data_IF_030836339804
#
_entry.id   IF_030836339804
#
_cell.length_a   1.000
_cell.length_b   1.000
_cell.length_c   1.000
_cell.angle_alpha   90.00
_cell.angle_beta   90.00
_cell.angle_gamma   90.00
#
_symmetry.space_group_name_H-M   'P 1'
#
loop_
_entity.id
_entity.type
_entity.pdbx_description
1 polymer ?
#
# COMPACT_ATOMS: atom_id res chain seq x y z
N UNK A 1 -6.82 5.59 4.96
CA UNK A 1 -6.31 7.27 5.76
C UNK A 1 -7.36 8.39 5.23
N UNK A 2 -7.23 8.88 4.24
CA UNK A 2 -7.85 10.00 3.42
C UNK A 2 -9.22 10.24 4.18
N UNK A 3 -10.46 9.46 3.82
CA UNK A 3 -11.84 9.65 4.45
C UNK A 3 -11.34 9.10 5.91
N UNK A 4 -10.61 8.31 6.41
CA UNK A 4 -10.60 7.88 8.10
C UNK A 4 -10.28 9.22 8.63
N UNK A 5 -9.32 10.22 8.45
CA UNK A 5 -8.94 11.73 8.48
C UNK A 5 -10.44 12.56 8.75
N UNK A 6 -11.08 12.16 7.57
CA UNK A 6 -12.55 13.14 7.96
C UNK A 6 -13.22 12.44 8.80
N UNK A 7 -13.83 11.45 8.80
CA UNK A 7 -14.86 11.04 9.84
C UNK A 7 -13.71 11.19 11.99
N UNK A 8 -12.53 11.18 11.61
CA UNK A 8 -12.04 11.50 12.90
C UNK A 8 -12.01 12.77 13.60
N UNK A 9 -11.76 13.60 12.34
CA UNK A 9 -12.35 15.67 12.70
C UNK A 9 -13.18 15.68 12.66
N UNK A 10 -14.51 14.34 12.53
CA UNK A 10 -15.84 14.71 12.96
C UNK A 10 -16.57 15.56 11.62
N UNK A 11 -15.92 15.33 10.65
CA UNK A 11 -16.68 15.57 9.07
C UNK A 11 -17.73 14.78 8.50
N UNK A 12 -19.08 14.88 8.50
CA UNK A 12 -19.85 14.69 8.14
C UNK A 12 -19.35 13.72 6.38
N UNK A 13 -18.74 12.24 6.17
CA UNK A 13 -18.38 11.66 5.26
C UNK A 13 -18.95 10.74 5.09
N UNK A 14 -19.28 10.73 4.13
CA UNK A 14 -19.93 9.16 3.52
C UNK A 14 -19.04 8.56 2.88
N UNK A 15 -18.27 7.47 3.42
CA UNK A 15 -17.37 6.81 2.71
C UNK A 15 -17.37 6.06 1.62
N UNK A 16 -16.95 6.24 0.68
CA UNK A 16 -16.71 5.83 -0.80
C UNK A 16 -15.90 4.52 -0.94
N UNK A 17 -16.72 3.62 -1.21
CA UNK A 17 -16.10 2.58 -1.94
C UNK A 17 -15.72 2.17 -4.01
N UNK A 18 -14.34 2.61 -4.18
CA UNK A 18 -14.07 3.07 -4.93
C UNK A 18 -13.91 1.55 -6.06
N UNK A 19 -14.31 -0.09 -5.27
CA UNK A 19 -13.62 -1.31 -6.07
C UNK A 19 -12.84 -1.59 -6.02
N UNK A 20 -12.05 -1.17 -5.04
CA UNK A 20 -10.99 -1.50 -5.04
C UNK A 20 -10.52 -2.88 -3.71
N UNK A 21 -11.57 -3.27 -3.97
CA UNK A 21 -11.48 -4.87 -3.02
C UNK A 21 -9.96 -5.78 -3.11
N UNK A 22 -9.49 -5.60 -2.24
CA UNK A 22 -7.96 -6.55 -2.75
C UNK A 22 -8.22 -7.80 -1.62
N UNK A 23 -9.17 -7.64 -0.93
CA UNK A 23 -9.34 -8.55 0.46
C UNK A 23 -9.52 -10.15 -0.50
N UNK A 24 -10.17 -9.90 -1.69
CA UNK A 24 -10.55 -11.26 -2.72
C UNK A 24 -9.23 -12.36 -2.98
N UNK A 25 -8.57 -10.92 -3.26
CA UNK A 25 -6.86 -11.33 -3.74
C UNK A 25 -5.90 -11.75 -2.65
N UNK A 26 -5.85 -11.09 -1.42
CA UNK A 26 -5.15 -11.51 -0.16
C UNK A 26 -5.61 -12.91 0.19
N UNK A 27 -6.67 -13.27 0.53
CA UNK A 27 -7.36 -14.65 0.87
C UNK A 27 -6.95 -15.28 -0.11
N UNK A 28 -7.11 -15.25 -1.52
CA UNK A 28 -7.01 -16.14 -2.55
C UNK A 28 -5.54 -16.68 -2.22
N UNK A 29 -4.51 -15.95 -2.01
CA UNK A 29 -2.82 -16.02 -1.73
C UNK A 29 -2.89 -17.04 -0.33
N UNK A 30 -3.87 -16.05 0.96
CA UNK A 30 -3.00 -16.76 2.16
C UNK A 30 -3.93 -17.28 3.12
N UNK A 31 -5.22 -17.92 2.18
CA UNK A 31 -6.32 -18.55 3.51
C UNK A 31 -5.82 -20.10 2.90
N UNK A 32 -6.12 -20.72 3.99
CA UNK A 32 -6.30 -22.50 4.13
C UNK A 32 -6.68 -22.34 2.83
N UNK A 33 -5.74 -23.79 2.28
CA UNK A 33 -6.06 -24.22 0.80
C UNK A 33 -6.15 -22.76 -0.21
N UNK A 34 -5.10 -21.40 -0.08
CA UNK A 34 -4.75 -20.56 -1.42
C UNK A 34 -3.60 -21.05 -1.76
N UNK A 35 -3.51 -20.01 -2.93
CA UNK A 35 -1.91 -20.62 -3.33
C UNK A 35 -0.77 -20.72 -2.97
N UNK A 36 -0.50 -19.84 -1.74
CA UNK A 36 0.90 -20.30 -0.67
C UNK A 36 0.79 -21.83 0.01
N UNK A 37 -0.38 -21.70 0.63
CA UNK A 37 -0.68 -23.62 1.02
C UNK A 37 -0.26 -24.29 0.30
N UNK A 38 -1.06 -24.04 -1.02
CA UNK A 38 -1.26 -25.78 -2.42
C UNK A 38 0.37 -25.63 -2.66
N UNK A 39 0.88 -24.29 -2.58
CA UNK A 39 2.50 -24.34 -3.37
C UNK A 39 3.61 -25.60 -1.76
N UNK A 40 3.02 -24.74 -0.83
CA UNK A 40 3.73 -25.66 0.26
C UNK A 40 3.90 -27.06 0.15
N UNK A 41 2.09 -27.15 0.58
CA UNK A 41 1.75 -29.16 0.67
C UNK A 41 2.82 -29.07 -0.78
N UNK A 42 2.46 -29.06 -2.13
CA UNK A 42 3.31 -29.75 -3.31
C UNK A 42 4.70 -29.50 -3.43
N UNK A 43 4.91 -28.76 -2.71
CA UNK A 43 6.46 -28.08 -2.33
C UNK A 43 6.82 -29.69 -1.36
N UNK A 44 6.92 -30.41 -0.65
CA UNK A 44 6.66 -31.42 0.35
C UNK A 44 6.34 -33.01 -0.44
N UNK A 45 5.69 -32.92 -1.12
CA UNK A 45 5.64 -34.41 -1.82
C UNK A 45 6.36 -34.41 -2.57
N UNK A 46 7.52 -35.77 -2.60
CA UNK A 46 8.11 -36.16 -3.53
C UNK A 46 8.20 -36.35 -4.95
N UNK A 47 6.84 -36.56 -4.99
CA UNK A 47 6.21 -37.06 -6.44
C UNK A 47 5.24 -35.73 -7.19
N UNK A 48 5.28 -34.99 -6.62
CA UNK A 48 4.17 -33.30 -7.03
C UNK A 48 5.73 -33.02 -8.08
N UNK A 49 4.34 -33.05 -9.21
CA UNK A 49 5.01 -31.82 -10.50
C UNK A 49 4.24 -30.85 -10.75
N UNK A 50 4.63 -29.56 -11.45
CA UNK A 50 4.09 -28.89 -11.92
C UNK A 50 2.49 -28.74 -12.67
N UNK A 51 2.67 -29.78 -13.08
CA UNK A 51 1.05 -29.99 -13.48
C UNK A 51 0.20 -30.74 -12.25
N UNK A 52 0.24 -31.42 -11.47
CA UNK A 52 -0.02 -31.89 -10.11
C UNK A 52 -0.32 -30.49 -9.16
N UNK A 53 0.63 -29.63 -9.87
CA UNK A 53 0.18 -28.15 -8.61
C UNK A 53 -0.76 -27.36 -9.29
N UNK A 54 -0.80 -27.35 -10.67
CA UNK A 54 -2.31 -26.80 -11.62
C UNK A 54 -3.54 -27.05 -11.55
N UNK A 55 -3.24 -28.61 -11.72
CA UNK A 55 -4.21 -29.24 -11.41
C UNK A 55 -5.32 -28.78 -10.28
N UNK A 56 -4.32 -29.39 -8.61
CA UNK A 56 -4.96 -29.03 -7.47
C UNK A 56 -5.10 -27.00 -7.13
N UNK A 57 -4.59 -26.39 -8.13
CA UNK A 57 -4.71 -24.55 -8.17
C UNK A 57 -6.31 -24.61 -8.42
N UNK A 58 -6.60 -25.40 -10.00
CA UNK A 58 -7.81 -25.23 -10.49
C UNK A 58 -9.17 -26.23 -9.66
N UNK A 59 -9.00 -27.02 -9.00
CA UNK A 59 -9.92 -27.62 -8.53
C UNK A 59 -9.95 -27.43 -7.00
N UNK A 60 -9.32 -26.25 -6.57
CA UNK A 60 -9.77 -25.75 -5.17
C UNK A 60 -10.32 -23.53 -5.24
N UNK A 61 -9.02 -23.38 -6.49
CA UNK A 61 -9.30 -22.14 -6.55
C UNK A 61 -10.60 -21.61 -7.78
N UNK A 62 -10.58 -22.23 -8.77
CA UNK A 62 -11.25 -22.51 -9.72
C UNK A 62 -12.96 -22.02 -9.95
N UNK A 63 -13.62 -21.99 -8.66
CA UNK A 63 -14.72 -21.61 -8.45
C UNK A 63 -15.05 -19.99 -7.92
N UNK A 64 -13.61 -19.54 -7.48
CA UNK A 64 -13.43 -17.93 -7.43
C UNK A 64 -13.46 -17.12 -8.54
N UNK A 65 -14.55 -16.28 -8.58
CA UNK A 65 -15.18 -15.37 -9.58
C UNK A 65 -13.19 -14.50 -10.33
N UNK A 66 -12.14 -14.53 -9.67
CA UNK A 66 -10.84 -13.92 -9.58
C UNK A 66 -9.92 -14.57 -10.30
N UNK A 67 -10.14 -16.07 -9.90
CA UNK A 67 -9.15 -16.79 -10.60
C UNK A 67 -9.56 -17.26 -12.00
N UNK A 68 -8.94 -16.75 -12.51
CA UNK A 68 -9.51 -17.17 -14.91
C UNK A 68 -8.70 -18.33 -15.34
N UNK A 69 -9.53 -18.28 -16.50
CA UNK A 69 -8.04 -19.25 -17.17
C UNK A 69 -7.47 -18.14 -18.04
N UNK A 70 -5.96 -18.37 -18.74
CA UNK A 70 -5.46 -17.45 -19.40
C UNK A 70 -6.09 -17.01 -20.62
N UNK A 71 -6.05 -15.70 -20.78
CA UNK A 71 -6.10 -15.42 -22.01
C UNK A 71 -5.23 -15.73 -23.65
N UNK A 72 -6.01 -16.58 -24.56
CA UNK A 72 -5.40 -17.75 -25.08
C UNK A 72 -4.14 -16.58 -26.05
N UNK A 73 -4.44 -15.37 -26.45
CA UNK A 73 -3.72 -14.69 -27.55
C UNK A 73 -2.38 -13.92 -27.08
N UNK A 74 -2.05 -13.83 -25.49
CA UNK A 74 -1.20 -12.96 -25.29
C UNK A 74 -0.26 -14.19 -24.59
N UNK A 75 -0.67 -15.32 -24.21
CA UNK A 75 0.32 -15.96 -22.71
C UNK A 75 0.12 -18.06 -23.46
N UNK A 76 0.83 -18.40 -24.40
CA UNK A 76 1.03 -19.27 -24.68
C UNK A 76 0.94 -20.32 -23.97
N UNK A 77 2.01 -20.21 -22.64
CA UNK A 77 2.65 -20.90 -21.88
C UNK A 77 1.89 -20.35 -20.32
N UNK A 78 1.09 -19.82 -20.28
CA UNK A 78 -0.07 -19.46 -18.77
C UNK A 78 -0.36 -20.47 -18.50
N UNK A 79 -0.53 -21.30 -17.08
CA UNK A 79 -1.42 -21.96 -16.75
C UNK A 79 -2.98 -21.53 -16.02
N UNK A 80 -2.81 -20.13 -15.65
CA UNK A 80 -4.08 -19.88 -15.05
C UNK A 80 -3.71 -18.40 -14.95
N UNK A 81 -4.92 -17.58 -14.49
CA UNK A 81 -4.89 -15.68 -14.47
C UNK A 81 -5.67 -15.44 -13.35
N UNK A 82 -5.22 -14.51 -13.07
CA UNK A 82 -5.63 -13.38 -12.11
C UNK A 82 -5.80 -12.07 -11.67
N UNK A 83 -7.47 -12.14 -11.69
CA UNK A 83 -7.89 -10.67 -12.13
C UNK A 83 -7.56 -9.39 -10.57
N UNK A 84 -6.32 -9.28 -10.84
CA UNK A 84 -6.31 -7.88 -9.94
C UNK A 84 -6.47 -6.64 -10.16
N UNK A 85 -6.86 -5.61 -9.02
CA UNK A 85 -7.36 -4.07 -9.29
C UNK A 85 -6.71 -3.90 -10.14
N UNK A 86 -5.48 -3.95 -10.70
CA UNK A 86 -4.74 -3.13 -11.94
C UNK A 86 -4.90 -3.50 -13.20
N UNK A 87 -5.65 -5.18 -13.06
CA UNK A 87 -5.95 -5.43 -14.70
C UNK A 87 -5.55 -7.56 -14.54
N UNK A 88 -5.77 -7.84 -15.81
CA UNK A 88 -5.71 -9.43 -15.29
C UNK A 88 -4.49 -9.61 -15.73
N UNK A 89 -3.37 -10.52 -15.09
CA UNK A 89 -2.43 -10.91 -14.89
C UNK A 89 -2.18 -12.43 -14.82
N UNK A 90 -1.13 -12.93 -15.92
CA UNK A 90 -1.25 -14.75 -16.51
C UNK A 90 0.00 -15.25 -15.62
N UNK A 91 -0.07 -16.20 -15.47
CA UNK A 91 0.96 -16.70 -14.22
C UNK A 91 1.08 -18.25 -15.17
N UNK A 92 3.01 -18.14 -15.13
CA UNK A 92 3.46 -19.72 -15.74
C UNK A 92 3.79 -20.77 -14.45
N UNK A 93 3.03 -21.25 -14.00
CA UNK A 93 3.60 -22.02 -12.75
C UNK A 93 4.99 -22.97 -13.19
N UNK A 94 5.57 -23.22 -14.16
CA UNK A 94 6.70 -24.10 -14.43
C UNK A 94 8.12 -23.73 -13.37
N UNK A 95 8.54 -24.68 -12.74
CA UNK A 95 9.70 -24.39 -11.97
C UNK A 95 9.43 -23.68 -10.98
N UNK A 96 7.89 -23.41 -10.20
CA UNK A 96 7.23 -22.87 -9.12
C UNK A 96 7.62 -23.85 -7.87
N UNK A 97 7.46 -25.52 -7.96
CA UNK A 97 7.49 -26.41 -7.13
C UNK A 97 9.42 -26.53 -6.68
N UNK A 98 10.24 -26.54 -7.86
CA UNK A 98 11.63 -26.17 -7.52
C UNK A 98 11.68 -25.15 -6.94
N UNK A 99 11.52 -24.16 -7.43
CA UNK A 99 11.99 -22.67 -6.90
C UNK A 99 11.36 -22.64 -5.71
N UNK A 100 10.66 -23.30 -4.85
CA UNK A 100 9.79 -23.17 -3.45
C UNK A 100 10.72 -24.28 -2.69
N UNK A 101 11.29 -25.24 -3.03
CA UNK A 101 12.50 -26.07 -2.41
C UNK A 101 13.33 -25.73 -1.68
N UNK A 102 13.98 -24.96 -2.29
CA UNK A 102 15.15 -24.39 -2.47
C UNK A 102 16.18 -25.11 -2.13
N UNK A 103 16.89 -25.98 -3.43
CA UNK A 103 17.39 -26.71 -3.14
C UNK A 103 18.67 -26.96 -2.78
N UNK A 104 18.93 -25.61 -2.06
CA UNK A 104 20.48 -25.28 -1.42
C UNK A 104 20.98 -26.40 -0.44
N UNK A 105 21.67 -27.57 -0.64
CA UNK A 105 22.33 -28.53 0.11
C UNK A 105 22.69 -28.32 1.49
N UNK A 106 21.88 -28.55 2.57
CA UNK A 106 22.69 -28.32 3.62
C UNK A 106 24.30 -28.45 4.01
N UNK A 107 24.66 -29.21 3.40
CA UNK A 107 26.12 -29.70 3.92
C UNK A 107 26.71 -29.26 2.33
N UNK A 108 26.68 -28.41 1.51
CA UNK A 108 27.13 -27.22 0.73
C UNK A 108 26.95 -25.83 1.77
N UNK A 109 25.92 -25.95 2.47
CA UNK A 109 26.08 -24.57 3.26
C UNK A 109 27.06 -24.59 4.37
N UNK A 110 26.98 -25.92 4.84
CA UNK A 110 28.53 -26.32 6.03
C UNK A 110 29.68 -26.06 5.66
N UNK A 111 29.62 -26.94 4.82
CA UNK A 111 31.27 -26.58 3.82
C UNK A 111 31.33 -25.36 3.70
N UNK A 112 30.57 -24.59 2.75
CA UNK A 112 30.80 -22.88 2.68
C UNK A 112 30.97 -22.22 3.97
N UNK A 113 29.96 -22.48 5.45
CA UNK A 113 30.21 -21.64 6.50
C UNK A 113 31.67 -22.34 6.89
N UNK A 114 32.65 -23.58 6.93
CA UNK A 114 33.08 -24.22 7.67
C UNK A 114 34.86 -24.15 6.83
N UNK A 115 34.78 -24.39 6.02
CA UNK A 115 35.79 -24.78 4.80
C UNK A 115 36.28 -23.56 3.99
N UNK A 116 35.05 -22.48 3.69
CA UNK A 116 35.97 -21.96 2.72
C UNK A 116 36.81 -20.98 3.45
N UNK A 117 38.27 -21.14 2.24
CA UNK A 117 39.07 -20.07 2.77
C UNK A 117 38.52 -18.47 2.54
N UNK A 118 37.58 -18.29 2.18
CA UNK A 118 37.60 -16.84 1.26
C UNK A 118 36.67 -16.41 2.46
N UNK A 119 36.88 -15.21 3.16
CA UNK A 119 36.11 -14.83 4.42
C UNK A 119 34.93 -14.06 4.18
N UNK A 120 34.77 -13.59 2.48
CA UNK A 120 33.71 -13.24 1.61
C UNK A 120 32.46 -13.91 1.64
N UNK A 121 32.77 -15.50 1.22
CA UNK A 121 31.72 -16.23 1.46
C UNK A 121 31.56 -16.83 2.58
N UNK A 122 32.29 -16.59 3.54
CA UNK A 122 32.03 -17.40 5.26
C UNK A 122 30.80 -16.50 5.39
N UNK A 123 31.16 -15.33 5.20
CA UNK A 123 30.11 -13.78 5.75
C UNK A 123 28.40 -14.09 5.42
N UNK A 124 28.61 -14.48 3.56
CA UNK A 124 27.96 -14.39 3.07
C UNK A 124 26.94 -15.77 3.30
N UNK A 125 27.44 -16.65 3.73
CA UNK A 125 26.61 -18.01 4.45
C UNK A 125 26.42 -17.78 6.17
N UNK A 126 26.79 -17.16 6.71
CA UNK A 126 26.69 -16.69 8.01
C UNK A 126 25.41 -17.06 8.32
N UNK A 127 24.55 -16.56 7.86
CA UNK A 127 23.08 -16.24 8.36
C UNK A 127 22.00 -16.92 7.76
N UNK A 128 22.89 -18.12 7.15
CA UNK A 128 21.74 -19.10 6.28
C UNK A 128 21.21 -20.13 7.56
N UNK A 129 20.15 -20.32 7.53
CA UNK A 129 19.76 -20.76 9.17
C UNK A 129 19.99 -22.93 8.81
N UNK A 130 21.22 -23.26 8.16
CA UNK A 130 21.22 -24.78 7.84
C UNK A 130 20.16 -25.27 8.97
N UNK A 131 20.72 -26.98 8.38
CA UNK A 131 19.73 -27.74 9.55
C UNK A 131 20.76 -27.19 10.95
N UNK A 132 19.51 -27.48 12.07
CA UNK A 132 19.64 -27.86 13.17
C UNK A 132 20.75 -28.81 13.73
N UNK A 133 21.97 -28.42 14.09
CA UNK A 133 22.77 -29.48 14.67
C UNK A 133 22.22 -30.76 15.62
N UNK A 134 21.73 -31.50 15.42
CA UNK A 134 21.52 -32.89 16.69
C UNK A 134 22.78 -32.92 17.26
N UNK A 135 22.75 -31.98 18.64
CA UNK A 135 23.33 -31.92 19.57
C UNK A 135 22.27 -32.47 20.83
N UNK A 136 22.38 -33.66 21.33
CA UNK A 136 21.49 -33.55 22.21
C UNK A 136 21.40 -33.33 23.41
N UNK A 137 21.03 -32.16 23.46
CA UNK A 137 20.84 -31.88 25.25
C UNK A 137 19.31 -31.88 25.78
N UNK A 138 18.84 -32.94 26.57
CA UNK A 138 18.20 -33.26 26.51
C UNK A 138 17.38 -32.15 27.94
N UNK A 139 15.99 -31.95 27.55
CA UNK A 139 15.25 -31.25 28.16
C UNK A 139 13.83 -30.91 27.66
N UNK A 140 13.04 -31.47 28.43
CA UNK A 140 11.75 -32.57 28.17
C UNK A 140 10.61 -31.51 27.61
N UNK A 141 11.17 -30.54 26.61
CA UNK A 141 10.15 -29.86 25.90
C UNK A 141 9.55 -30.36 24.52
N UNK A 142 8.32 -31.14 24.47
CA UNK A 142 7.67 -31.92 23.28
C UNK A 142 7.99 -30.90 21.69
N UNK A 143 9.22 -31.27 21.54
CA UNK A 143 9.94 -30.31 19.88
C UNK A 143 9.02 -31.21 19.14
N UNK A 144 7.71 -29.84 18.80
CA UNK A 144 7.32 -30.13 17.34
C UNK A 144 7.91 -30.73 16.01
N UNK A 145 7.76 -31.82 15.80
CA UNK A 145 8.49 -32.57 14.52
C UNK A 145 8.80 -31.37 13.20
N UNK A 146 10.42 -30.57 13.62
CA UNK A 146 10.39 -30.32 12.03
C UNK A 146 10.94 -31.31 10.82
N UNK A 147 9.80 -31.39 10.52
CA UNK A 147 10.16 -32.93 9.30
C UNK A 147 9.73 -31.90 8.06
N UNK A 148 10.38 -30.96 7.80
CA UNK A 148 9.96 -30.38 6.13
C UNK A 148 11.19 -28.96 6.75
N UNK A 149 12.06 -29.01 5.68
CA UNK A 149 13.37 -27.74 5.14
C UNK A 149 12.18 -26.59 5.10
N UNK A 150 12.63 -25.09 5.29
CA UNK A 150 11.76 -24.01 5.29
C UNK A 150 11.88 -23.82 3.58
N UNK A 151 10.73 -23.72 3.58
CA UNK A 151 10.42 -23.41 1.91
C UNK A 151 10.39 -21.72 1.66
N UNK A 152 11.05 -21.39 0.43
CA UNK A 152 10.88 -19.97 -0.14
C UNK A 152 9.83 -19.37 0.28
N UNK A 153 8.72 -20.13 0.02
CA UNK A 153 7.10 -19.02 0.13
C UNK A 153 6.99 -19.08 1.35
N UNK A 154 7.42 -20.35 2.76
CA UNK A 154 7.11 -19.77 3.70
C UNK A 154 7.65 -18.76 5.05
N UNK A 155 9.47 -19.01 4.39
CA UNK A 155 10.40 -17.53 4.80
C UNK A 155 9.55 -16.63 4.17
N UNK A 156 9.26 -16.65 3.21
CA UNK A 156 8.80 -14.75 2.64
C UNK A 156 7.38 -14.60 2.95
N UNK A 157 6.74 -15.58 3.63
CA UNK A 157 5.63 -14.77 3.97
C UNK A 157 5.74 -14.17 5.80
N UNK A 158 6.95 -14.89 6.08
CA UNK A 158 7.43 -14.53 7.80
C UNK A 158 7.74 -12.80 7.30
N UNK A 159 9.04 -12.92 6.65
CA UNK A 159 9.42 -12.14 6.41
C UNK A 159 8.51 -10.69 5.68
N UNK A 160 7.25 -11.21 5.32
CA UNK A 160 6.03 -9.92 4.58
C UNK A 160 5.74 -9.73 5.75
N UNK A 161 4.92 -10.34 7.18
CA UNK A 161 4.54 -10.34 8.21
C UNK A 161 5.30 -9.14 9.12
N UNK A 162 6.63 -9.50 9.35
CA UNK A 162 7.78 -8.77 9.98
C UNK A 162 7.57 -7.12 9.01
N UNK A 163 7.55 -6.99 7.77
CA UNK A 163 7.73 -6.07 7.00
C UNK A 163 6.43 -5.28 7.28
N UNK A 164 5.28 -5.76 7.34
CA UNK A 164 3.65 -5.16 7.29
C UNK A 164 3.55 -4.64 9.06
N UNK A 165 4.17 -6.13 9.72
CA UNK A 165 4.10 -4.84 11.01
C UNK A 165 5.05 -3.76 11.49
N UNK A 166 6.16 -3.35 10.52
CA UNK A 166 6.98 -2.60 11.12
C UNK A 166 5.95 -0.93 10.18
N UNK A 167 5.43 -1.60 9.02
CA UNK A 167 5.05 -0.49 8.23
C UNK A 167 3.73 0.01 8.95
N UNK A 168 3.28 -0.70 9.92
CA UNK A 168 1.84 -0.15 10.53
C UNK A 168 2.00 0.18 12.09
N UNK A 169 3.56 -0.08 12.50
CA UNK A 169 4.06 0.90 13.29
C UNK A 169 4.31 2.50 13.30
N UNK A 170 4.88 2.94 11.80
CA UNK A 170 5.35 3.63 11.49
C UNK A 170 4.25 4.74 10.87
N UNK A 171 4.73 6.27 10.68
CA UNK A 171 3.40 6.92 10.22
C UNK A 171 3.89 6.99 8.33
N UNK A 172 2.74 6.25 7.68
CA UNK A 172 3.26 5.84 5.89
C UNK A 172 3.01 7.30 5.45
N UNK A 173 4.00 7.78 4.62
CA UNK A 173 4.23 8.42 3.50
C UNK A 173 4.12 8.07 2.09
N UNK A 174 3.61 8.03 1.44
CA UNK A 174 3.31 7.65 -0.26
C UNK A 174 4.10 8.60 -0.98
N UNK A 175 5.38 8.02 -1.73
CA UNK A 175 5.31 8.69 -2.73
C UNK A 175 5.56 8.48 -3.98
N UNK A 176 4.85 8.45 -5.06
CA UNK A 176 4.73 7.61 -6.38
C UNK A 176 5.99 8.44 -7.76
N UNK A 177 6.57 7.69 -7.60
CA UNK A 177 7.19 8.20 -8.91
C UNK A 177 6.56 7.72 -10.44
N UNK A 178 6.39 8.66 -11.71
CA UNK A 178 6.11 8.42 -12.98
C UNK A 178 6.94 8.60 -13.74
N UNK A 179 7.18 7.94 -14.90
CA UNK A 179 8.29 7.62 -15.50
C UNK A 179 7.17 8.40 -17.25
N UNK A 180 7.90 9.12 -17.54
CA UNK A 180 7.27 9.87 -18.51
C UNK A 180 7.78 9.45 -19.78
N UNK A 181 8.71 8.61 -20.00
CA UNK A 181 8.82 7.68 -21.14
C UNK A 181 9.68 6.14 -20.70
N UNK A 182 10.21 5.74 -21.74
CA UNK A 182 10.92 4.51 -21.68
C UNK A 182 11.85 4.97 -21.94
N UNK A 183 12.59 5.84 -22.66
CA UNK A 183 14.02 6.30 -23.59
C UNK A 183 14.44 7.20 -22.66
N UNK A 184 14.14 8.10 -21.37
CA UNK A 184 14.56 8.76 -20.67
C UNK A 184 14.58 10.35 -21.63
N UNK A 185 14.01 10.31 -22.61
CA UNK A 185 14.06 11.77 -23.15
C UNK A 185 13.39 13.02 -22.61
N UNK A 186 13.99 14.24 -22.40
CA UNK A 186 13.33 15.34 -21.80
C UNK A 186 12.30 15.74 -22.72
N UNK A 187 11.33 16.25 -22.11
CA UNK A 187 9.90 16.57 -22.91
C UNK A 187 9.15 16.14 -23.92
N UNK A 188 9.22 14.74 -23.86
CA UNK A 188 8.69 13.93 -24.70
C UNK A 188 7.68 13.10 -23.28
N UNK A 189 6.40 12.77 -23.72
CA UNK A 189 5.54 11.97 -23.03
C UNK A 189 4.85 10.82 -23.65
N UNK A 190 4.76 9.71 -23.32
CA UNK A 190 4.01 8.68 -23.31
C UNK A 190 2.63 8.68 -23.02
N UNK A 191 1.57 8.97 -23.46
CA UNK A 191 0.34 8.69 -22.70
C UNK A 191 -0.19 7.16 -21.30
N UNK A 192 -0.12 6.30 -23.05
CA UNK A 192 -0.89 4.83 -22.97
C UNK A 192 0.56 4.43 -21.47
N UNK A 193 1.86 4.88 -21.40
CA UNK A 193 2.70 3.93 -20.41
C UNK A 193 1.92 4.91 -18.97
N UNK A 194 2.18 6.34 -18.76
CA UNK A 194 1.30 7.15 -17.81
C UNK A 194 -0.13 6.54 -17.38
N UNK A 195 -0.68 6.40 -18.12
CA UNK A 195 -2.09 5.91 -17.57
C UNK A 195 -2.02 4.71 -17.09
N UNK A 196 -1.05 3.67 -17.69
CA UNK A 196 -0.93 2.29 -17.12
C UNK A 196 -0.48 2.48 -15.71
N UNK A 197 0.45 3.30 -15.21
CA UNK A 197 1.20 3.89 -14.28
C UNK A 197 0.41 4.07 -12.86
N UNK A 198 -0.45 5.66 -13.62
CA UNK A 198 -1.63 6.07 -12.59
C UNK A 198 -2.80 4.42 -12.24
N UNK A 199 -3.58 3.92 -13.31
CA UNK A 199 -3.84 2.86 -12.70
C UNK A 199 -2.95 2.15 -11.80
N UNK A 200 -2.26 1.73 -12.30
CA UNK A 200 -1.58 0.02 -11.32
C UNK A 200 -0.75 1.41 -10.15
N UNK A 201 -0.38 2.06 -9.83
CA UNK A 201 -0.22 2.47 -8.48
C UNK A 201 -1.84 3.31 -7.55
N UNK A 202 -3.19 3.27 -8.11
CA UNK A 202 -4.07 3.52 -7.65
C UNK A 202 -4.20 5.19 -6.98
N UNK A 203 -3.66 5.91 -8.12
CA UNK A 203 -3.65 7.30 -8.06
C UNK A 203 -5.10 8.00 -8.57
N UNK A 204 -5.70 7.21 -9.89
CA UNK A 204 -7.07 7.78 -10.09
C UNK A 204 -7.21 7.79 -9.13
N UNK A 205 -8.09 6.81 -8.49
CA UNK A 205 -8.61 6.43 -7.14
C UNK A 205 -7.79 7.87 -6.34
N UNK A 206 -7.35 7.95 -6.00
CA UNK A 206 -7.00 9.11 -5.37
C UNK A 206 -7.19 10.37 -5.46
N UNK A 207 -7.28 11.16 -6.83
CA UNK A 207 -7.57 11.92 -7.05
C UNK A 207 -9.30 12.13 -7.47
N UNK A 208 -9.70 11.21 -7.28
CA UNK A 208 -11.52 11.05 -7.39
C UNK A 208 -12.06 10.86 -6.20
N UNK A 209 -11.32 10.80 -4.81
CA UNK A 209 -11.65 11.27 -3.17
C UNK A 209 -10.80 12.73 -3.49
N UNK A 210 -9.75 12.91 -3.79
CA UNK A 210 -9.40 14.14 -3.69
C UNK A 210 -10.62 15.72 -4.27
N UNK A 211 -11.32 15.06 -5.41
CA UNK A 211 -12.16 16.09 -5.93
C UNK A 211 -13.95 16.11 -5.18
N UNK A 212 -13.72 15.06 -4.69
CA UNK A 212 -14.55 14.60 -4.33
C UNK A 212 -14.76 15.34 -2.47
N UNK A 213 -13.75 15.33 -1.69
CA UNK A 213 -13.40 15.44 -0.68
C UNK A 213 -12.48 16.94 -0.32
N UNK A 214 -12.28 16.91 0.48
CA UNK A 214 -11.56 18.23 1.39
C UNK A 214 -10.05 18.13 1.46
N UNK A 215 -9.17 18.19 0.02
CA UNK A 215 -7.63 17.33 0.35
C UNK A 215 -6.78 18.20 1.00
N UNK A 216 -6.95 19.89 0.80
CA UNK A 216 -5.79 20.91 1.65
C UNK A 216 -6.47 20.92 3.11
N UNK A 217 -6.11 20.82 4.51
CA UNK A 217 -6.44 20.94 5.50
C UNK A 217 -5.46 21.73 6.13
N UNK A 218 -5.57 22.34 7.08
CA UNK A 218 -4.50 23.43 8.11
C UNK A 218 -5.41 23.35 9.64
N UNK A 219 -4.43 23.04 10.49
CA UNK A 219 -4.31 23.28 12.10
C UNK A 219 -5.00 24.53 12.12
N UNK A 220 -5.81 24.95 12.98
CA UNK A 220 -6.58 25.99 13.68
C UNK A 220 -5.51 26.97 13.75
N UNK A 221 -4.43 26.68 14.53
CA UNK A 221 -3.68 27.54 14.98
C UNK A 221 -2.51 28.16 13.83
N UNK A 222 -2.12 27.39 12.79
CA UNK A 222 -1.86 27.47 11.97
C UNK A 222 -2.60 28.42 11.06
N UNK A 223 -3.65 28.51 10.60
CA UNK A 223 -4.85 29.12 9.82
C UNK A 223 -4.70 30.31 10.68
N UNK A 224 -5.16 30.74 11.70
CA UNK A 224 -4.70 31.77 12.57
C UNK A 224 -3.42 32.55 12.39
N UNK A 225 -2.49 31.82 12.65
CA UNK A 225 -1.30 32.42 12.15
C UNK A 225 -1.32 33.35 11.07
N UNK A 226 -1.36 32.44 9.86
CA UNK A 226 -1.50 32.77 8.81
C UNK A 226 -2.34 33.91 8.11
N UNK A 227 -3.44 33.73 8.51
CA UNK A 227 -4.61 34.58 7.83
C UNK A 227 -4.88 35.64 9.07
N UNK A 228 -4.02 36.15 10.04
CA UNK A 228 -3.96 36.79 11.43
C UNK A 228 -4.75 37.97 10.31
N UNK A 229 -3.75 38.91 9.03
CA UNK A 229 -4.37 39.79 8.58
C UNK A 229 -6.02 40.24 7.95
N UNK A 230 -6.37 38.94 8.11
CA UNK A 230 -7.74 38.58 7.45
C UNK A 230 -8.72 39.25 8.78
N UNK A 231 -8.59 39.16 10.08
CA UNK A 231 -9.23 39.71 11.05
C UNK A 231 -8.90 39.85 12.29
N UNK A 232 -7.96 40.79 12.69
CA UNK A 232 -6.99 41.00 13.55
C UNK A 232 -8.22 40.71 14.99
N UNK A 233 -9.51 41.66 15.00
CA UNK A 233 -10.39 41.68 16.14
C UNK A 233 -11.27 40.21 16.71
N UNK A 234 -11.33 39.38 15.26
CA UNK A 234 -12.31 38.30 15.65
C UNK A 234 -10.66 37.23 16.62
N UNK A 235 -9.93 37.59 16.01
CA UNK A 235 -9.06 36.72 16.55
C UNK A 235 -8.58 37.24 18.40
N UNK A 236 -8.55 37.97 18.39
CA UNK A 236 -8.20 38.66 20.06
C UNK A 236 -9.76 38.39 20.30
N UNK A 237 -10.43 38.44 19.92
CA UNK A 237 -12.00 38.07 20.77
C UNK A 237 -12.42 36.68 21.39
N UNK A 238 -11.69 36.16 20.59
CA UNK A 238 -12.15 34.66 20.93
C UNK A 238 -10.56 33.33 21.38
N UNK A 239 -10.93 32.85 22.34
CA UNK A 239 -9.75 31.86 22.87
C UNK A 239 -10.25 30.34 21.74
N UNK A 240 -11.10 30.07 21.35
CA UNK A 240 -11.58 29.18 20.88
C UNK A 240 -11.22 28.99 19.45
N UNK A 241 -10.09 28.24 19.04
CA UNK A 241 -9.97 28.54 17.92
C UNK A 241 -10.87 27.92 16.80
N UNK A 242 -11.56 26.85 16.94
CA UNK A 242 -12.83 26.87 15.76
C UNK A 242 -13.76 27.64 15.64
N UNK A 243 -14.19 28.76 16.45
CA UNK A 243 -15.11 29.61 16.42
C UNK A 243 -14.39 31.00 15.86
N UNK A 244 -13.40 31.01 15.91
CA UNK A 244 -12.28 31.97 15.78
C UNK A 244 -12.37 31.56 13.96
N UNK A 245 -11.85 30.74 13.69
CA UNK A 245 -11.79 30.21 12.20
C UNK A 245 -13.15 30.32 11.48
N UNK A 246 -14.29 30.18 12.20
CA UNK A 246 -15.59 30.27 11.35
C UNK A 246 -15.67 31.51 11.21
N UNK A 247 -15.34 32.55 12.28
CA UNK A 247 -15.57 33.65 12.31
C UNK A 247 -14.50 34.87 11.25
N UNK A 248 -13.72 34.39 10.83
CA UNK A 248 -12.49 34.68 10.13
C UNK A 248 -13.62 34.09 8.25
N UNK A 249 -13.43 33.02 8.25
CA UNK A 249 -14.38 32.57 6.89
C UNK A 249 -15.76 33.39 6.49
N UNK A 250 -16.33 33.03 7.87
CA UNK A 250 -17.38 34.17 7.58
C UNK A 250 -17.95 35.74 7.04
N UNK A 251 -17.11 36.37 7.96
CA UNK A 251 -16.68 37.97 7.28
C UNK A 251 -15.71 37.69 6.04
N UNK A 252 -14.96 37.36 5.71
CA UNK A 252 -14.81 36.94 4.01
C UNK A 252 -16.04 36.94 3.07
N UNK A 253 -17.18 36.60 3.69
CA UNK A 253 -17.64 35.42 2.97
C UNK A 253 -17.26 34.43 1.96
N UNK A 254 -16.71 33.54 2.60
CA UNK A 254 -15.99 32.39 2.31
C UNK A 254 -17.17 31.29 2.02
N UNK A 255 -17.52 30.92 0.90
CA UNK A 255 -18.76 30.10 0.60
C UNK A 255 -18.32 28.09 1.45
N UNK A 256 -19.43 28.27 1.53
CA UNK A 256 -19.80 26.90 3.10
C UNK A 256 -19.63 25.66 2.44
N UNK A 257 -19.82 25.55 1.52
CA UNK A 257 -19.66 24.41 0.92
C UNK A 257 -18.47 23.99 0.36
N UNK A 258 -17.39 24.80 -0.06
CA UNK A 258 -16.54 24.64 -0.10
C UNK A 258 -15.03 24.41 0.96
N UNK A 259 -15.65 24.51 2.30
CA UNK A 259 -14.75 24.23 3.69
C UNK A 259 -15.47 23.31 4.52
N UNK A 260 -15.01 22.66 5.22
CA UNK A 260 -15.71 21.56 6.42
C UNK A 260 -14.51 22.34 7.31
N UNK A 261 -15.63 22.19 9.30
CA UNK A 261 -14.37 22.60 10.40
C UNK A 261 -14.07 21.42 11.01
N UNK A 262 -13.39 20.74 11.10
CA UNK A 262 -13.25 19.35 11.85
C UNK A 262 -13.22 19.66 13.41
N UNK A 263 -12.12 18.88 14.00
CA UNK A 263 -12.20 18.68 15.51
C UNK A 263 -10.98 19.88 15.90
N UNK A 264 -9.47 19.72 14.93
CA UNK A 264 -8.61 20.30 14.86
C UNK A 264 -8.11 21.33 14.03
N UNK A 265 -8.89 20.90 12.75
CA UNK A 265 -8.73 21.16 11.43
C UNK A 265 -9.38 22.02 10.64
N UNK A 266 -9.08 23.04 9.97
CA UNK A 266 -10.13 23.13 8.61
C UNK A 266 -9.77 22.58 8.00
N UNK A 267 -10.88 22.24 6.58
CA UNK A 267 -10.66 21.73 5.56
C UNK A 267 -11.21 22.28 4.16
N UNK A 268 -10.70 22.11 3.43
CA UNK A 268 -10.96 23.05 1.92
C UNK A 268 -10.75 22.14 1.26
N UNK A 269 -11.92 22.41 -0.01
CA UNK A 269 -11.81 21.87 -1.39
C UNK A 269 -10.86 21.97 -2.27
N UNK A 270 -10.06 21.12 -3.13
CA UNK A 270 -9.39 21.78 -4.02
C UNK A 270 -9.41 22.96 -4.75
N UNK A 271 -8.69 23.21 -4.88
CA UNK A 271 -8.29 25.01 -5.48
C UNK A 271 -9.37 26.01 -4.93
N UNK A 272 -10.19 25.63 -3.63
CA UNK A 272 -10.75 26.39 -2.53
C UNK A 272 -9.74 27.88 -1.92
N UNK A 273 -8.68 27.51 -1.33
CA UNK A 273 -7.31 28.85 -0.55
C UNK A 273 -7.14 29.24 -1.39
N UNK A 274 -6.67 29.05 -3.01
CA UNK A 274 -6.10 29.82 -3.98
C UNK A 274 -6.49 30.63 -4.56
N UNK A 275 -8.01 30.64 -4.71
CA UNK A 275 -9.47 31.47 -5.25
C UNK A 275 -9.96 32.28 -4.38
N UNK A 276 -10.14 31.58 -2.80
CA UNK A 276 -11.16 32.36 -1.80
C UNK A 276 -10.00 32.98 -0.98
N UNK A 277 -8.40 32.80 -0.83
CA UNK A 277 -8.15 33.24 0.06
C UNK A 277 -6.94 34.23 -0.08
N UNK A 278 -7.34 34.79 -1.64
CA UNK A 278 -6.38 35.59 -1.81
C UNK A 278 -6.16 37.17 -1.51
N UNK A 279 -4.92 37.67 -0.97
CA UNK A 279 -5.09 39.28 -0.14
C UNK A 279 -5.70 40.03 -1.33
N UNK A 280 -5.58 39.94 -2.67
CA UNK A 280 -6.13 40.68 -3.45
C UNK A 280 -7.76 40.92 -3.43
N UNK A 281 -8.42 39.55 -2.94
CA UNK A 281 -9.81 39.81 -2.52
C UNK A 281 -10.15 40.64 -0.97
N UNK A 282 -9.03 40.75 0.06
CA UNK A 282 -9.27 41.02 1.34
C UNK A 282 -9.01 42.21 1.22
N UNK A 283 -9.02 43.52 0.45
CA UNK A 283 -8.35 44.72 0.16
C UNK A 283 -9.81 45.41 -0.47
N UNK A 284 -10.70 45.68 -0.36
CA UNK A 284 -11.69 46.75 0.27
C UNK A 284 -12.23 47.13 0.80
N UNK A 285 -11.36 47.53 1.51
CA UNK A 285 -11.83 48.34 2.67
C UNK A 285 -13.06 49.12 2.44
N UNK A 286 -14.50 48.88 2.90
CA UNK A 286 -15.50 50.11 3.09
C UNK A 286 -15.37 51.19 3.38
N UNK A 287 -15.16 51.77 1.80
CA UNK A 287 -14.75 53.47 1.93
C UNK A 287 -16.13 54.39 2.19
N UNK A 288 -16.81 53.47 3.24
CA UNK A 288 -18.45 54.45 3.37
C UNK A 288 -18.11 54.50 5.19
N UNK A 289 -16.95 54.99 5.58
CA UNK A 289 -16.87 56.15 6.86
C UNK A 289 -15.75 57.08 6.82
N UNK A 290 -16.20 57.99 6.27
CA UNK A 290 -15.25 59.46 5.99
C UNK A 290 -15.88 60.31 5.53
N UNK A 291 -16.80 61.03 6.46
CA UNK A 291 -17.51 62.25 6.67
C UNK A 291 -18.01 62.86 8.44
#
# INVERSE_FOLDING_TARGET
MEQETYIGEGIDWEMVDFGLDLEACIVMFEKPMGIWAILEEESLFPKATDKSFEEKLKASLGKLPIFLKPQSKTDKHAHFAISHYAGIVSYNVTGWLEKNKDPVNDTVVEVMKSTSSVELLVHLWRDHPGQPTTTPKDDGKKKKKAGGGKTVSSVYLVSLGELMTTLYACEPHFVRCLVPNTHKKPGEVEPPLIMHQLTCNGVLEGIRICMRGFPNRIFYHDFKSRYWILGKAEIESSNENKTTVYALLDKISFERERYRLGHTMVFFRAGAMATGLRPDRVSKPDRTVAL
#
